data_IF_214705429866
#
_entry.id   IF_214705429866
#
_cell.length_a   1.000
_cell.length_b   1.000
_cell.length_c   1.000
_cell.angle_alpha   90.00
_cell.angle_beta   90.00
_cell.angle_gamma   90.00
#
_symmetry.space_group_name_H-M   'P 1'
#
loop_
_entity.id
_entity.type
_entity.pdbx_description
1 polymer ?
#
# COMPACT_ATOMS: atom_id res chain seq x y z
N UNK A 1 3.33 -0.22 -3.46
CA UNK A 1 1.87 0.69 -3.93
C UNK A 1 1.30 -0.45 -4.69
N UNK A 2 -0.04 -0.99 -4.22
CA UNK A 2 -0.71 -2.20 -4.73
C UNK A 2 -2.33 -1.62 -5.12
N UNK A 3 -2.55 -1.82 -6.52
CA UNK A 3 -3.07 -1.23 -7.33
C UNK A 3 -5.03 -2.21 -7.12
N UNK A 4 -5.64 -1.62 -6.76
CA UNK A 4 -7.26 -2.36 -6.47
C UNK A 4 -8.38 -1.87 -7.50
N UNK A 5 -9.08 -2.99 -7.54
CA UNK A 5 -10.31 -2.33 -7.78
C UNK A 5 -11.82 -2.50 -7.35
N UNK A 6 -12.44 -1.64 -7.54
CA UNK A 6 -13.81 -1.56 -6.62
C UNK A 6 -15.12 -1.03 -8.29
N UNK A 7 -15.40 -2.53 -8.47
CA UNK A 7 -16.69 -1.68 -9.60
C UNK A 7 -17.81 -0.86 -9.24
N UNK A 8 -17.73 -1.36 -8.21
CA UNK A 8 -19.41 -0.45 -7.35
C UNK A 8 -19.78 -0.30 -6.00
N UNK A 9 -20.31 0.09 -5.10
CA UNK A 9 -20.83 0.81 -3.88
C UNK A 9 -20.28 -0.04 -2.80
N UNK A 10 -20.68 -1.61 -3.56
CA UNK A 10 -20.94 -2.48 -2.63
C UNK A 10 -19.15 -3.19 -2.60
N UNK A 11 -18.64 -3.04 -3.42
CA UNK A 11 -17.24 -3.72 -4.07
C UNK A 11 -16.24 -2.32 -2.63
N UNK A 12 -16.32 -0.99 -3.27
CA UNK A 12 -15.65 0.04 -2.65
C UNK A 12 -15.90 -0.28 -1.01
N UNK A 13 -17.20 -0.54 -0.58
CA UNK A 13 -17.13 -1.18 0.69
C UNK A 13 -16.18 -2.39 1.30
N UNK A 14 -16.32 -2.95 0.62
CA UNK A 14 -15.56 -4.13 0.95
C UNK A 14 -13.87 -3.94 0.60
N UNK A 15 -13.82 -3.21 -0.44
CA UNK A 15 -12.09 -3.08 -0.14
C UNK A 15 -11.96 -1.99 0.96
N UNK A 16 -12.58 -1.42 1.37
CA UNK A 16 -12.30 -0.41 2.43
C UNK A 16 -12.39 -1.51 3.74
N UNK A 17 -12.85 -2.02 4.27
CA UNK A 17 -13.08 -3.06 5.37
C UNK A 17 -12.06 -4.00 5.05
N UNK A 18 -11.67 -4.81 3.73
CA UNK A 18 -10.50 -5.60 3.94
C UNK A 18 -9.42 -4.52 4.34
N UNK A 19 -8.99 -3.42 3.44
CA UNK A 19 -8.29 -2.27 4.24
C UNK A 19 -7.65 -1.94 5.88
N UNK A 20 -9.17 -2.20 6.09
CA UNK A 20 -9.02 -1.60 7.80
C UNK A 20 -8.30 -3.53 8.48
N UNK A 21 -8.69 -4.56 7.90
CA UNK A 21 -8.34 -5.96 8.31
C UNK A 21 -6.71 -5.69 8.44
N UNK A 22 -6.14 -5.81 6.88
CA UNK A 22 -5.09 -5.55 6.45
C UNK A 22 -4.18 -4.94 7.22
N UNK A 23 -4.37 -3.27 7.39
CA UNK A 23 -3.95 -2.48 8.49
C UNK A 23 -3.74 -2.91 9.98
N UNK A 24 -4.80 -3.55 10.29
CA UNK A 24 -4.61 -4.18 11.38
C UNK A 24 -3.45 -5.29 12.01
N UNK A 25 -3.75 -6.25 11.14
CA UNK A 25 -2.90 -6.98 10.96
C UNK A 25 -1.24 -6.81 10.71
N UNK A 26 -1.19 -5.30 9.84
CA UNK A 26 0.22 -5.46 9.79
C UNK A 26 0.80 -4.49 10.90
N UNK A 27 -0.12 -3.71 11.78
CA UNK A 27 0.30 -3.41 12.64
C UNK A 27 1.29 -4.06 13.86
N UNK A 28 2.45 -2.74 13.93
CA UNK A 28 3.90 -3.45 14.43
C UNK A 28 4.50 -4.17 13.89
N UNK A 29 4.38 -4.18 12.56
CA UNK A 29 5.39 -5.04 11.31
C UNK A 29 7.07 -3.44 11.52
N UNK A 30 8.04 -4.49 12.07
CA UNK A 30 9.47 -3.78 11.97
C UNK A 30 9.21 -2.83 10.60
N UNK A 31 9.80 -1.33 10.70
CA UNK A 31 9.66 -0.74 9.97
C UNK A 31 8.91 -0.06 9.29
N UNK A 32 7.47 -0.56 9.48
CA UNK A 32 6.43 0.05 8.75
C UNK A 32 5.98 1.20 9.35
N UNK A 33 6.39 2.24 8.58
CA UNK A 33 5.49 3.65 8.79
C UNK A 33 4.24 3.83 8.79
N UNK A 34 3.59 3.35 7.97
CA UNK A 34 2.06 3.75 7.57
C UNK A 34 1.53 3.55 6.06
N UNK A 35 0.04 3.20 6.53
CA UNK A 35 -0.41 3.04 5.08
C UNK A 35 -1.18 4.12 5.01
N UNK A 36 -1.76 4.18 3.78
CA UNK A 36 -3.40 4.77 3.15
C UNK A 36 -3.88 3.64 2.20
N UNK A 37 -5.75 4.13 1.69
CA UNK A 37 -5.89 3.69 0.92
C UNK A 37 -6.50 4.91 0.37
N UNK A 38 -6.28 5.50 -1.04
CA UNK A 38 -6.05 6.43 -1.60
C UNK A 38 -6.79 6.11 -3.14
N UNK A 39 -8.39 6.77 -3.32
CA UNK A 39 -9.45 6.69 -4.04
C UNK A 39 -9.03 7.41 -5.47
N UNK A 40 -8.82 7.71 -6.79
CA UNK A 40 -8.30 8.11 -7.70
C UNK A 40 -9.64 9.22 -8.04
N UNK A 41 -9.16 10.13 -7.88
CA UNK A 41 -10.83 11.48 -8.54
C UNK A 41 -10.89 11.70 -10.05
N UNK A 42 -10.36 10.83 -10.68
CA UNK A 42 -10.67 10.73 -12.06
C UNK A 42 -11.66 8.90 -12.67
N UNK A 43 -10.83 8.10 -11.48
CA UNK A 43 -11.69 6.58 -12.03
C UNK A 43 -12.13 6.57 -10.00
N UNK A 44 -13.11 6.74 -10.25
CA UNK A 44 -13.73 5.90 -8.77
C UNK A 44 -13.51 4.45 -8.97
N UNK A 45 -13.25 4.11 -9.51
CA UNK A 45 -12.63 2.40 -9.49
C UNK A 45 -11.96 1.99 -9.36
N UNK A 46 -10.72 3.06 -9.14
CA UNK A 46 -9.37 2.38 -8.91
C UNK A 46 -9.00 2.85 -7.81
N UNK A 47 -8.44 2.57 -7.15
CA UNK A 47 -7.71 2.70 -5.58
C UNK A 47 -6.32 2.37 -5.45
N UNK A 48 -5.74 2.48 -4.56
CA UNK A 48 -4.37 2.47 -4.03
C UNK A 48 -4.01 1.99 -2.71
N UNK A 49 -3.31 0.92 -2.44
CA UNK A 49 -2.37 0.88 -0.82
C UNK A 49 -1.43 1.47 -1.02
N UNK A 50 -0.84 2.08 -0.45
CA UNK A 50 0.35 2.59 -0.56
C UNK A 50 0.92 2.88 1.15
N UNK A 51 1.95 1.70 1.06
CA UNK A 51 2.86 1.74 2.42
C UNK A 51 4.12 2.66 2.33
N UNK A 52 4.25 2.82 3.29
CA UNK A 52 6.02 3.60 3.96
C UNK A 52 6.48 2.53 4.98
N UNK A 53 7.70 2.72 4.44
CA UNK A 53 8.53 1.81 5.06
C UNK A 53 9.71 2.72 5.43
N UNK A 54 10.70 2.10 6.88
CA UNK A 54 11.70 3.19 7.08
C UNK A 54 12.68 2.70 6.21
N UNK A 55 12.85 1.61 5.55
CA UNK A 55 13.97 1.26 4.24
C UNK A 55 13.35 0.36 4.18
N UNK A 56 14.25 0.17 2.38
CA UNK A 56 13.66 -1.07 1.57
C UNK A 56 14.40 -2.23 2.37
N UNK A 57 15.29 -2.39 2.88
CA UNK A 57 15.43 -3.60 3.94
C UNK A 57 14.05 -4.34 4.60
N UNK A 58 13.80 -3.50 5.42
CA UNK A 58 12.32 -3.28 6.24
C UNK A 58 11.38 -3.93 5.37
N UNK A 59 11.04 -3.62 4.29
CA UNK A 59 9.90 -3.75 3.69
C UNK A 59 10.29 -5.78 2.99
N UNK A 60 11.46 -5.83 2.27
CA UNK A 60 11.84 -6.89 1.70
C UNK A 60 12.20 -7.76 3.20
N UNK A 61 12.01 -7.88 4.11
CA UNK A 61 12.14 -8.46 5.20
C UNK A 61 10.74 -8.95 5.75
N UNK A 62 9.72 -8.31 5.54
CA UNK A 62 8.42 -9.08 5.47
C UNK A 62 7.95 -9.31 4.34
N UNK A 63 8.37 -8.96 3.53
CA UNK A 63 7.54 -10.03 1.85
C UNK A 63 8.10 -11.27 1.98
N UNK A 64 9.27 -11.15 2.60
CA UNK A 64 9.90 -12.63 2.31
C UNK A 64 9.50 -13.38 3.83
N UNK A 65 8.83 -12.97 4.83
CA UNK A 65 7.98 -13.30 6.11
C UNK A 65 6.86 -14.18 5.43
N UNK A 66 6.63 -15.13 5.82
CA UNK A 66 5.76 -16.06 6.20
C UNK A 66 4.40 -16.26 6.54
N UNK A 67 4.39 -14.58 7.17
CA UNK A 67 2.90 -13.94 7.50
C UNK A 67 2.32 -13.26 6.40
N UNK A 68 3.40 -12.90 5.41
CA UNK A 68 3.44 -11.47 4.19
C UNK A 68 1.70 -11.97 3.44
N UNK A 69 1.72 -13.33 2.94
CA UNK A 69 0.76 -13.80 2.43
C UNK A 69 -0.69 -13.55 2.74
N UNK A 70 -0.39 -14.27 3.98
CA UNK A 70 -2.16 -14.20 5.19
C UNK A 70 -2.34 -12.69 5.81
N UNK A 71 -1.65 -11.60 6.31
CA UNK A 71 -1.62 -10.63 6.49
C UNK A 71 -2.24 -9.96 5.03
N UNK A 72 -1.71 -9.64 3.58
CA UNK A 72 -2.39 -9.17 2.95
C UNK A 72 -3.64 -10.03 2.24
N UNK A 73 -4.31 -11.51 2.61
CA UNK A 73 -5.27 -12.45 2.01
C UNK A 73 -5.96 -11.29 1.82
N UNK A 74 -7.12 -10.30 2.64
CA UNK A 74 -8.14 -9.84 2.59
C UNK A 74 -8.32 -8.95 1.54
N UNK A 75 -7.22 -8.40 0.84
CA UNK A 75 -7.46 -7.41 -0.37
C UNK A 75 -7.01 -8.47 -1.80
N UNK A 76 -6.66 -9.61 -1.72
CA UNK A 76 -6.11 -10.29 -3.00
C UNK A 76 -7.11 -10.17 -3.88
N UNK A 77 -8.36 -10.12 -3.44
CA UNK A 77 -9.61 -10.44 -4.54
C UNK A 77 -9.43 -9.31 -5.19
N UNK A 78 -9.30 -8.24 -4.63
CA UNK A 78 -9.81 -6.91 -5.59
C UNK A 78 -8.36 -6.23 -6.39
N UNK A 79 -7.43 -6.98 -6.36
CA UNK A 79 -6.34 -6.41 -7.23
C UNK A 79 -7.01 -5.98 -8.27
N UNK A 80 -5.77 -5.04 -9.03
CA UNK A 80 -6.40 -4.42 -10.26
C UNK A 80 -6.06 -5.33 -11.93
N UNK A 81 -6.71 -6.30 -11.75
CA UNK A 81 -6.21 -7.05 -12.83
C UNK A 81 -6.50 -6.51 -13.88
N UNK A 82 -6.88 -5.25 -14.56
CA UNK A 82 -6.49 -4.95 -16.20
C UNK A 82 -4.86 -4.33 -16.01
N UNK A 83 -4.38 -4.28 -14.84
CA UNK A 83 -2.72 -4.20 -14.87
C UNK A 83 -2.01 -5.25 -15.20
N UNK A 84 -0.89 -5.42 -15.95
CA UNK A 84 -0.20 -6.71 -15.71
C UNK A 84 0.36 -6.73 -14.61
N UNK A 85 0.80 -5.59 -14.01
CA UNK A 85 2.07 -5.87 -12.69
C UNK A 85 1.22 -4.58 -11.79
N UNK A 86 0.42 -4.95 -11.09
CA UNK A 86 -1.15 -4.19 -9.94
C UNK A 86 -0.07 -3.92 -8.90
N UNK A 87 1.39 -3.47 -8.44
CA UNK A 87 2.29 -3.26 -7.53
C UNK A 87 3.11 -2.44 -8.07
N UNK A 88 3.50 -1.75 -7.47
CA UNK A 88 5.28 -0.78 -7.46
C UNK A 88 5.94 -0.84 -6.23
N UNK A 89 7.47 -0.67 -6.23
CA UNK A 89 8.04 -0.60 -5.38
C UNK A 89 8.73 1.10 -5.80
N UNK A 90 8.96 1.84 -4.90
CA UNK A 90 9.15 3.15 -4.85
C UNK A 90 10.31 3.33 -4.23
N UNK A 91 11.50 4.29 -4.20
CA UNK A 91 12.25 4.85 -3.24
C UNK A 91 12.29 6.32 -3.40
N UNK A 92 12.16 7.17 -2.66
CA UNK A 92 11.68 8.32 -2.72
C UNK A 92 13.61 9.03 -2.82
N UNK A 93 13.54 9.53 -4.15
CA UNK A 93 14.58 9.90 -4.40
C UNK A 93 15.40 11.56 -4.37
N UNK A 94 13.97 12.38 -3.83
CA UNK A 94 13.75 13.98 -3.77
C UNK A 94 12.64 13.88 -3.09
N UNK A 95 12.54 15.27 -2.00
CA UNK A 95 11.41 15.39 -1.21
C UNK A 95 11.73 16.80 -1.02
N UNK A 96 10.25 16.79 -1.41
CA UNK A 96 9.83 18.76 -1.04
C UNK A 96 8.78 19.01 -0.02
N UNK A 97 8.89 19.93 1.10
CA UNK A 97 7.39 20.20 1.80
C UNK A 97 7.65 21.69 1.95
N UNK A 98 6.75 22.35 2.26
CA UNK A 98 6.28 23.42 2.37
C UNK A 98 7.41 24.77 2.72
N UNK A 99 8.44 23.64 3.46
CA UNK A 99 9.77 24.47 4.14
C UNK A 99 10.98 24.44 3.27
N UNK A 100 10.59 23.91 2.13
CA UNK A 100 11.89 23.65 1.61
C UNK A 100 11.76 22.08 1.14
N UNK A 101 13.38 21.59 0.93
CA UNK A 101 13.97 20.33 0.52
C UNK A 101 13.92 19.34 1.58
N UNK A 102 13.53 18.13 1.57
CA UNK A 102 13.28 17.20 2.49
C UNK A 102 14.79 16.42 2.33
N UNK A 103 15.72 16.51 3.23
CA UNK A 103 16.92 15.67 3.30
C UNK A 103 16.39 14.02 3.11
N UNK A 104 16.97 13.56 2.24
CA UNK A 104 16.70 11.65 2.23
C UNK A 104 18.31 11.24 3.22
N UNK A 105 17.61 10.42 4.10
CA UNK A 105 18.64 9.48 4.61
C UNK A 105 19.06 7.84 3.96
N UNK A 106 20.21 8.49 3.68
CA UNK A 106 20.97 6.95 2.69
C UNK A 106 21.07 5.70 3.68
N UNK A 107 20.70 4.76 4.06
CA UNK A 107 20.90 3.79 4.90
C UNK A 107 22.51 3.12 4.37
#
# INVERSE_FOLDING_TARGET
MVHQRARDAAELAAVEEAYQLVSARMAGVPGLLGNELLRSSTDPTSLVVASRWVDRAAFEAWERGAEHRQDTAPLRPYRDDRLAVPFGIYEVASAWDAQGPVPQTTP
#
